data_IF_586218017800
#
_entry.id   IF_586218017800
#
_cell.length_a   1.000
_cell.length_b   1.000
_cell.length_c   1.000
_cell.angle_alpha   90.00
_cell.angle_beta   90.00
_cell.angle_gamma   90.00
#
_symmetry.space_group_name_H-M   'P 1'
#
loop_
_entity.id
_entity.type
_entity.pdbx_description
1 polymer ?
#
# COMPACT_ATOMS: atom_id res chain seq x y z
N UNK A 1 -11.10 5.09 -31.76
CA UNK A 1 -10.03 4.64 -31.01
C UNK A 1 -9.99 4.64 -29.84
N UNK A 2 -9.77 3.63 -28.49
CA UNK A 2 -9.46 4.45 -26.95
C UNK A 2 -8.02 4.86 -27.32
N UNK A 3 -7.73 6.14 -26.93
CA UNK A 3 -6.75 6.45 -26.41
C UNK A 3 -5.70 6.12 -25.36
N UNK A 4 -4.64 5.39 -26.01
CA UNK A 4 -3.44 5.14 -24.47
C UNK A 4 -3.64 5.90 -22.87
N UNK A 5 -3.28 5.08 -22.68
CA UNK A 5 -2.92 5.93 -21.53
C UNK A 5 -2.00 6.45 -21.37
N UNK A 6 -1.46 8.16 -21.29
CA UNK A 6 -0.54 8.26 -20.71
C UNK A 6 0.25 8.03 -19.64
N UNK A 7 1.10 6.99 -19.96
CA UNK A 7 1.79 6.42 -18.54
C UNK A 7 3.28 6.93 -18.25
N UNK A 8 3.75 6.74 -16.89
CA UNK A 8 4.74 7.35 -16.44
C UNK A 8 6.23 6.76 -17.61
N UNK A 9 6.68 7.47 -17.50
CA UNK A 9 8.35 6.97 -17.96
C UNK A 9 9.14 6.65 -16.95
N UNK A 10 10.52 5.82 -17.38
CA UNK A 10 11.40 5.38 -16.63
C UNK A 10 11.98 6.96 -15.52
N UNK A 11 12.21 7.78 -16.20
CA UNK A 11 12.83 8.77 -14.92
C UNK A 11 11.57 9.02 -13.69
N UNK A 12 10.17 9.04 -14.27
CA UNK A 12 9.14 9.35 -13.11
C UNK A 12 9.71 8.12 -12.25
N UNK A 13 9.23 7.13 -13.14
CA UNK A 13 9.29 5.98 -12.35
C UNK A 13 10.13 5.71 -10.98
N UNK A 14 10.94 6.38 -11.30
CA UNK A 14 12.97 5.98 -10.66
C UNK A 14 12.62 7.72 -9.84
N UNK A 15 12.19 8.30 -9.76
CA UNK A 15 11.70 9.50 -9.13
C UNK A 15 11.10 9.09 -7.76
N UNK A 16 9.70 8.49 -8.32
CA UNK A 16 8.75 7.66 -6.99
C UNK A 16 9.44 6.82 -6.34
N UNK A 17 10.01 6.17 -6.95
CA UNK A 17 11.12 5.34 -6.29
C UNK A 17 11.74 5.80 -5.04
N UNK A 18 12.87 6.64 -5.81
CA UNK A 18 13.76 7.47 -4.60
C UNK A 18 12.98 8.99 -3.77
N UNK A 19 11.72 9.80 -4.37
CA UNK A 19 11.34 10.86 -3.53
C UNK A 19 9.73 10.24 -3.14
N UNK A 20 8.94 9.22 -3.01
CA UNK A 20 7.95 8.76 -2.95
C UNK A 20 6.69 9.26 -3.27
N UNK A 21 7.04 10.36 -4.22
CA UNK A 21 5.64 10.66 -4.84
C UNK A 21 5.51 11.36 -6.22
N UNK A 22 4.98 11.74 -6.57
CA UNK A 22 4.45 12.62 -7.84
C UNK A 22 3.89 13.71 -8.01
N UNK A 23 4.06 14.95 -8.69
CA UNK A 23 3.00 15.74 -8.86
C UNK A 23 2.35 15.61 -10.29
N UNK A 24 1.06 15.89 -10.01
CA UNK A 24 0.20 15.99 -11.65
C UNK A 24 -0.23 17.36 -11.23
N UNK A 25 -0.51 17.84 -12.50
CA UNK A 25 -1.40 18.81 -12.99
C UNK A 25 -1.90 18.95 -14.41
N UNK A 26 -3.14 17.91 -14.29
CA UNK A 26 -4.03 17.27 -15.22
C UNK A 26 -4.84 18.71 -15.92
N UNK A 27 -5.13 18.39 -17.00
CA UNK A 27 -6.03 19.42 -18.15
C UNK A 27 -7.44 19.36 -17.83
N UNK A 28 -8.21 20.23 -16.32
CA UNK A 28 -9.25 19.53 -15.96
C UNK A 28 -10.09 21.12 -16.62
N UNK A 29 -11.73 21.21 -16.86
CA UNK A 29 -12.50 22.73 -16.90
C UNK A 29 -11.84 23.15 -15.25
N UNK A 30 -11.46 24.12 -15.41
CA UNK A 30 -11.55 25.30 -14.03
C UNK A 30 -13.01 25.12 -13.24
N UNK A 31 -13.95 25.53 -14.35
CA UNK A 31 -15.48 25.16 -13.47
C UNK A 31 -15.42 23.75 -12.95
N UNK A 32 -14.79 22.92 -12.77
CA UNK A 32 -15.32 21.77 -12.41
C UNK A 32 -14.45 21.80 -10.38
N UNK A 33 -13.71 22.67 -10.78
CA UNK A 33 -12.84 22.31 -9.14
C UNK A 33 -13.85 23.40 -8.08
N UNK A 34 -13.91 24.43 -8.89
CA UNK A 34 -15.11 25.11 -8.16
C UNK A 34 -16.21 24.86 -7.52
N UNK A 35 -16.79 23.51 -8.97
CA UNK A 35 -17.99 23.19 -8.30
C UNK A 35 -17.91 22.47 -7.38
N UNK A 36 -16.60 20.99 -7.34
CA UNK A 36 -16.51 20.59 -6.14
C UNK A 36 -16.25 21.69 -4.75
N UNK A 37 -15.63 22.57 -5.50
CA UNK A 37 -15.17 23.34 -3.36
C UNK A 37 -16.37 23.64 -3.22
N UNK A 38 -17.89 24.27 -3.49
CA UNK A 38 -18.64 24.47 -3.06
C UNK A 38 -19.20 23.65 -2.40
N UNK A 39 -19.69 22.24 -3.44
CA UNK A 39 -20.34 21.11 -3.09
C UNK A 39 -20.09 20.94 -1.54
N UNK A 40 -18.56 20.16 -1.27
CA UNK A 40 -17.67 20.36 -0.12
C UNK A 40 -18.02 21.29 0.74
N UNK A 41 -18.47 23.00 0.74
CA UNK A 41 -18.90 23.55 1.68
C UNK A 41 -19.74 23.36 2.08
N UNK A 42 -21.00 23.35 1.06
CA UNK A 42 -22.29 22.80 1.37
C UNK A 42 -22.59 21.67 2.10
N UNK A 43 -21.81 20.54 1.58
CA UNK A 43 -22.20 19.48 2.50
C UNK A 43 -21.54 19.95 4.06
N UNK A 44 -20.49 20.22 4.31
CA UNK A 44 -20.05 20.57 5.92
C UNK A 44 -20.87 21.40 6.28
N UNK A 45 -20.91 22.27 5.56
CA UNK A 45 -22.13 23.23 6.29
C UNK A 45 -23.75 22.68 7.03
N UNK A 46 -23.88 21.78 5.89
CA UNK A 46 -25.48 20.84 6.80
C UNK A 46 -25.07 20.00 7.12
N UNK A 47 -24.17 18.92 7.00
CA UNK A 47 -24.10 17.75 7.66
C UNK A 47 -22.66 17.81 8.67
N UNK A 48 -21.81 18.60 8.68
CA UNK A 48 -20.51 18.11 9.18
C UNK A 48 -19.99 16.90 8.16
N UNK A 49 -18.60 16.48 8.56
CA UNK A 49 -17.93 15.84 7.74
C UNK A 49 -17.93 14.33 7.97
N UNK A 50 -18.38 14.21 6.72
CA UNK A 50 -19.29 12.90 6.11
C UNK A 50 -18.24 11.77 6.01
N UNK A 51 -16.95 11.70 6.25
CA UNK A 51 -15.90 10.66 6.71
C UNK A 51 -15.95 10.15 4.78
N UNK A 52 -15.92 8.91 4.90
CA UNK A 52 -15.68 8.44 3.26
C UNK A 52 -16.94 8.21 2.62
N UNK A 53 -18.14 8.89 2.90
CA UNK A 53 -19.16 9.53 2.23
C UNK A 53 -19.15 10.26 1.28
N UNK A 54 -17.97 10.95 1.13
CA UNK A 54 -17.78 12.17 0.26
C UNK A 54 -17.99 11.63 -1.11
N UNK A 55 -17.16 10.96 -1.30
CA UNK A 55 -17.23 10.43 -3.03
C UNK A 55 -18.98 10.07 -3.51
N UNK A 56 -19.62 9.11 -2.68
CA UNK A 56 -21.26 9.34 -2.78
C UNK A 56 -22.30 10.58 -3.09
N UNK A 57 -21.84 11.31 -2.33
CA UNK A 57 -22.02 13.07 -1.92
C UNK A 57 -21.88 13.76 -2.91
N UNK A 58 -20.61 13.50 -3.55
CA UNK A 58 -19.92 14.77 -4.67
C UNK A 58 -19.35 13.64 -5.32
N UNK A 59 -20.11 13.10 -6.65
CA UNK A 59 -19.54 12.05 -7.82
C UNK A 59 -18.77 12.75 -8.62
N UNK A 60 -18.89 13.87 -8.75
CA UNK A 60 -17.51 14.95 -10.03
C UNK A 60 -16.24 14.75 -9.40
N UNK A 61 -16.00 14.08 -7.93
CA UNK A 61 -14.43 13.61 -7.62
C UNK A 61 -14.13 12.36 -8.19
N UNK A 62 -15.19 11.97 -8.95
CA UNK A 62 -14.73 10.41 -9.31
C UNK A 62 -14.20 10.63 -10.96
N UNK A 63 -14.66 11.90 -11.34
CA UNK A 63 -14.04 12.60 -12.62
C UNK A 63 -12.58 12.93 -12.75
N UNK A 64 -11.93 13.32 -11.51
CA UNK A 64 -10.84 13.76 -11.07
C UNK A 64 -9.91 12.30 -11.31
N UNK A 65 -10.28 11.32 -10.24
CA UNK A 65 -9.33 10.17 -10.57
C UNK A 65 -9.66 9.37 -11.79
N UNK A 66 -10.41 9.09 -12.33
CA UNK A 66 -10.81 9.24 -13.90
C UNK A 66 -10.06 9.59 -15.10
N UNK A 67 -9.52 10.90 -14.50
CA UNK A 67 -8.85 11.73 -15.64
C UNK A 67 -7.50 10.55 -16.09
N UNK A 68 -7.38 10.87 -17.16
CA UNK A 68 -6.51 9.92 -17.86
C UNK A 68 -4.75 9.82 -17.47
N UNK A 69 -3.92 11.24 -17.12
CA UNK A 69 -3.24 11.46 -16.31
C UNK A 69 -2.92 10.45 -14.76
N UNK A 70 -3.81 10.95 -14.69
CA UNK A 70 -3.92 10.37 -12.87
C UNK A 70 -3.81 8.82 -12.83
N UNK A 71 -4.68 8.44 -14.24
CA UNK A 71 -5.06 7.04 -14.21
C UNK A 71 -3.82 6.27 -14.86
N UNK A 72 -2.73 7.07 -15.26
CA UNK A 72 -1.81 6.25 -15.96
C UNK A 72 -0.35 6.31 -14.81
N UNK A 73 -0.06 7.52 -14.05
CA UNK A 73 0.56 7.43 -12.93
C UNK A 73 0.27 6.26 -12.04
N UNK A 74 -1.17 6.35 -11.80
CA UNK A 74 -1.25 5.50 -10.62
C UNK A 74 -1.26 3.67 -11.86
N UNK A 75 -1.42 3.50 -12.68
CA UNK A 75 -1.14 2.40 -13.55
C UNK A 75 0.36 1.86 -13.27
N UNK A 76 1.04 2.81 -13.51
CA UNK A 76 2.35 3.19 -13.10
C UNK A 76 3.26 2.72 -11.61
N UNK A 77 2.76 3.00 -10.67
CA UNK A 77 2.84 2.79 -9.65
C UNK A 77 2.13 1.48 -8.73
N UNK A 78 1.21 1.66 -9.30
CA UNK A 78 0.18 0.34 -8.53
C UNK A 78 -0.25 -1.25 -9.57
N UNK A 79 -0.11 -0.63 -10.67
CA UNK A 79 -0.40 -1.91 -11.90
C UNK A 79 -1.61 -1.44 -12.68
N UNK A 80 -1.90 -2.37 -13.84
CA UNK A 80 -2.94 -2.47 -14.46
C UNK A 80 -4.64 -2.11 -13.23
N UNK A 81 -4.47 -3.18 -12.49
CA UNK A 81 -5.78 -3.28 -11.90
C UNK A 81 -5.96 -3.18 -10.52
N UNK A 82 -5.12 -1.68 -10.44
CA UNK A 82 -5.77 -1.19 -9.06
C UNK A 82 -6.90 -0.85 -8.56
N UNK A 83 -7.13 -0.70 -7.34
CA UNK A 83 -8.41 -0.12 -7.09
C UNK A 83 -8.27 1.21 -6.11
N UNK A 84 -9.61 1.61 -5.76
CA UNK A 84 -9.54 2.52 -5.26
C UNK A 84 -10.48 2.48 -4.17
N UNK A 85 -9.81 2.31 -2.91
CA UNK A 85 -10.30 2.31 -1.51
C UNK A 85 -11.38 2.52 -1.07
N UNK A 86 -11.85 2.37 -0.21
CA UNK A 86 -13.04 3.05 0.56
C UNK A 86 -12.64 3.76 1.80
N UNK A 87 -11.47 4.03 1.90
CA UNK A 87 -10.89 5.35 2.92
C UNK A 87 -10.93 6.50 2.06
N UNK A 88 -11.68 7.04 2.07
CA UNK A 88 -11.87 8.32 1.02
C UNK A 88 -12.15 9.35 2.04
N UNK A 89 -11.19 10.77 2.23
CA UNK A 89 -11.92 11.12 3.45
C UNK A 89 -11.16 13.36 2.57
N UNK A 90 -12.37 14.21 3.31
CA UNK A 90 -12.21 15.45 2.89
C UNK A 90 -11.24 16.21 4.27
N UNK A 91 -10.15 16.64 4.60
CA UNK A 91 -9.37 16.91 5.28
C UNK A 91 -9.78 18.25 5.09
N UNK A 92 -9.99 18.82 5.88
CA UNK A 92 -10.05 20.42 5.95
C UNK A 92 -9.31 20.85 7.13
N UNK A 93 -9.17 22.40 7.36
CA UNK A 93 -8.11 23.02 8.12
C UNK A 93 -9.17 24.26 8.03
N UNK A 94 -9.62 25.04 9.27
CA UNK A 94 -10.38 26.19 9.56
C UNK A 94 -9.01 26.81 9.50
N UNK A 95 -9.24 28.59 9.21
CA UNK A 95 -8.17 29.96 9.73
C UNK A 95 -8.06 29.44 11.06
N UNK A 96 -6.76 29.90 11.41
CA UNK A 96 -6.27 29.27 12.95
C UNK A 96 -5.95 28.28 13.64
N UNK A 97 -6.43 27.17 12.37
CA UNK A 97 -5.96 25.37 12.96
C UNK A 97 -4.21 25.39 12.82
N UNK A 98 -3.66 24.24 14.09
CA UNK A 98 -2.18 24.32 13.96
C UNK A 98 -2.51 23.00 13.14
N UNK A 99 -0.87 22.99 12.60
CA UNK A 99 -0.24 21.95 11.97
C UNK A 99 -0.06 20.79 12.96
N UNK A 100 0.25 19.83 11.76
CA UNK A 100 0.28 18.05 12.72
C UNK A 100 1.88 17.98 12.62
N UNK A 101 2.32 17.07 13.48
CA UNK A 101 3.55 16.79 13.33
C UNK A 101 3.65 15.75 11.94
N UNK A 102 4.95 15.63 11.95
CA UNK A 102 5.22 14.35 11.11
C UNK A 102 4.43 13.13 11.47
N UNK A 103 4.12 12.05 10.41
CA UNK A 103 3.26 11.16 10.74
C UNK A 103 3.22 9.94 9.26
N UNK A 104 3.10 8.83 9.69
CA UNK A 104 2.84 7.91 8.49
C UNK A 104 0.96 7.77 8.73
N UNK A 105 0.43 7.16 7.69
CA UNK A 105 -0.74 7.03 7.38
C UNK A 105 -0.54 5.29 7.94
N UNK A 106 0.15 4.64 8.64
CA UNK A 106 0.20 3.28 8.66
C UNK A 106 0.39 3.05 10.58
N UNK A 107 -0.85 2.64 10.98
CA UNK A 107 -1.17 2.61 12.14
C UNK A 107 -0.81 1.80 12.57
N UNK A 108 -0.52 0.57 12.29
CA UNK A 108 -0.70 -0.80 12.52
C UNK A 108 0.87 -0.94 13.10
N UNK A 109 1.10 -0.80 14.49
CA UNK A 109 2.56 -0.67 15.18
C UNK A 109 2.89 -2.14 15.21
N UNK A 110 2.06 -3.37 14.91
CA UNK A 110 2.11 -4.81 14.94
C UNK A 110 2.63 -5.47 13.42
N UNK A 111 2.88 -3.90 12.36
CA UNK A 111 3.68 -4.28 11.45
C UNK A 111 5.77 -4.59 11.37
N UNK A 112 5.50 -6.17 10.68
CA UNK A 112 7.01 -6.53 11.13
C UNK A 112 7.99 -6.15 10.07
N UNK A 113 7.21 -5.35 9.18
CA UNK A 113 8.35 -4.63 8.33
C UNK A 113 7.71 -3.96 7.50
N UNK A 114 8.74 -2.74 7.16
CA UNK A 114 8.03 -1.15 6.23
C UNK A 114 7.83 -2.28 5.18
N UNK A 115 6.71 -1.35 4.33
CA UNK A 115 5.86 -1.82 2.92
C UNK A 115 7.04 -1.12 1.79
N UNK A 116 8.17 -2.04 1.99
CA UNK A 116 8.92 -0.83 0.97
C UNK A 116 8.52 -1.06 -0.49
N UNK A 117 7.77 -2.40 -0.76
CA UNK A 117 6.99 -2.60 -2.11
C UNK A 117 6.02 -1.54 -2.11
N UNK A 118 5.96 -0.47 -2.97
CA UNK A 118 4.44 0.44 -3.45
C UNK A 118 3.38 -0.97 -3.59
N UNK A 119 2.74 -0.97 -2.55
CA UNK A 119 1.78 -1.77 -2.86
C UNK A 119 0.08 -0.75 -2.18
N UNK A 120 0.58 0.58 -1.92
CA UNK A 120 -0.21 0.94 -1.52
C UNK A 120 0.20 2.63 -1.49
N UNK A 121 -0.98 3.53 -2.01
CA UNK A 121 -0.60 4.85 -2.53
C UNK A 121 -1.61 5.61 -1.93
N UNK A 122 -1.26 6.80 -1.20
CA UNK A 122 -2.61 7.87 -1.38
C UNK A 122 -2.22 9.10 -2.64
N UNK A 123 -3.87 9.46 -3.18
CA UNK A 123 -3.70 10.77 -3.42
C UNK A 123 -4.26 11.77 -2.92
N UNK A 124 -4.05 13.17 -3.27
CA UNK A 124 -4.14 14.40 -2.53
C UNK A 124 -4.69 14.89 -3.62
N UNK A 125 -5.84 15.61 -3.66
CA UNK A 125 -6.31 16.56 -4.58
C UNK A 125 -6.76 18.02 -3.69
N UNK A 126 -6.55 19.25 -4.43
CA UNK A 126 -6.70 20.34 -4.16
C UNK A 126 -7.80 21.03 -4.80
N UNK A 127 -9.33 21.24 -4.65
CA UNK A 127 -10.33 22.01 -5.15
C UNK A 127 -9.64 23.33 -5.29
N UNK A 128 -9.00 24.24 -4.42
CA UNK A 128 -8.88 25.43 -4.68
C UNK A 128 -7.19 25.68 -4.87
N UNK A 129 -7.02 26.87 -5.21
CA UNK A 129 -5.43 27.91 -5.04
C UNK A 129 -5.04 27.58 -3.26
N UNK A 130 -3.58 26.60 -3.33
CA UNK A 130 -3.42 26.10 -1.78
C UNK A 130 -1.56 26.98 -1.87
N UNK A 131 -1.94 28.26 -1.58
CA UNK A 131 -0.24 28.91 -1.33
C UNK A 131 0.07 28.24 0.24
N UNK A 132 1.10 28.97 0.58
CA UNK A 132 1.46 28.06 1.88
C UNK A 132 0.74 28.54 2.93
N UNK A 133 0.42 29.71 2.96
CA UNK A 133 -0.13 30.54 3.68
C UNK A 133 -1.39 29.57 4.32
N UNK A 134 -2.31 29.16 3.38
CA UNK A 134 -3.31 28.27 3.56
C UNK A 134 -3.51 26.81 4.17
N UNK A 135 -2.22 26.59 4.58
CA UNK A 135 -1.88 25.18 5.21
C UNK A 135 -1.77 23.69 4.47
N UNK A 136 -1.20 23.89 3.39
CA UNK A 136 -1.36 22.41 2.44
C UNK A 136 -0.57 21.44 3.14
N UNK A 137 -0.68 20.20 3.04
CA UNK A 137 0.10 19.34 2.95
C UNK A 137 1.71 19.55 2.69
N UNK A 138 2.69 19.05 3.76
CA UNK A 138 4.08 18.87 3.83
C UNK A 138 4.56 17.66 3.60
N UNK A 139 5.31 16.89 2.68
CA UNK A 139 6.15 15.77 3.10
C UNK A 139 7.13 15.86 2.90
N UNK A 140 8.09 14.76 3.40
CA UNK A 140 9.32 14.57 3.56
C UNK A 140 10.01 13.51 2.24
N UNK A 141 10.34 14.08 1.55
CA UNK A 141 10.39 13.44 -0.14
C UNK A 141 11.76 12.02 0.58
N UNK A 142 11.82 11.27 0.35
CA UNK A 142 12.50 9.83 0.58
C UNK A 142 12.42 9.03 1.71
N UNK A 143 11.61 9.69 2.52
CA UNK A 143 11.16 9.51 4.04
C UNK A 143 10.49 7.79 3.86
N UNK A 144 10.00 7.50 2.89
CA UNK A 144 8.82 6.19 3.37
C UNK A 144 9.59 5.51 3.77
N UNK A 145 10.71 4.94 3.73
CA UNK A 145 11.74 4.02 3.69
C UNK A 145 11.86 3.90 5.36
N UNK A 146 12.24 5.42 5.48
CA UNK A 146 12.38 5.59 7.46
C UNK A 146 11.29 4.83 8.24
N UNK A 147 11.47 4.23 9.39
CA UNK A 147 10.64 3.89 10.32
C UNK A 147 10.33 4.99 11.38
N UNK A 148 11.38 5.65 11.81
CA UNK A 148 11.67 6.90 13.00
C UNK A 148 11.30 8.14 12.28
N UNK A 149 10.43 9.19 13.25
CA UNK A 149 10.37 10.52 12.68
C UNK A 149 12.15 11.10 12.57
N UNK A 150 12.95 11.08 13.69
CA UNK A 150 14.18 11.36 13.72
C UNK A 150 15.19 10.76 12.37
N UNK A 151 15.27 9.58 12.09
CA UNK A 151 15.66 9.29 10.91
C UNK A 151 14.62 10.59 9.36
N UNK A 152 13.67 10.11 9.13
CA UNK A 152 12.60 10.43 8.31
C UNK A 152 13.03 12.53 8.60
N UNK A 153 13.18 13.22 9.64
CA UNK A 153 13.79 14.75 9.55
C UNK A 153 15.09 15.26 9.19
N UNK A 154 16.12 14.34 8.85
CA UNK A 154 17.17 14.49 7.97
C UNK A 154 17.05 14.63 6.52
N UNK A 155 15.61 14.92 5.88
CA UNK A 155 15.10 15.26 4.94
C UNK A 155 14.54 16.70 5.06
N UNK A 156 14.49 17.12 3.68
CA UNK A 156 14.01 18.41 3.26
C UNK A 156 12.19 18.52 3.30
N UNK A 157 11.87 19.16 3.97
CA UNK A 157 10.27 19.32 3.78
C UNK A 157 9.95 20.20 2.76
N UNK A 158 9.46 19.46 1.82
CA UNK A 158 8.27 19.97 0.50
C UNK A 158 7.17 20.35 0.82
N UNK A 159 6.42 21.65 0.37
CA UNK A 159 5.45 22.29 1.00
C UNK A 159 4.44 21.68 -0.23
N UNK A 160 3.17 20.85 -0.62
CA UNK A 160 2.51 20.82 -1.56
C UNK A 160 1.07 21.53 -1.81
N UNK A 161 1.92 23.24 -2.60
CA UNK A 161 1.55 24.06 -2.76
C UNK A 161 1.00 24.04 -3.96
N UNK A 162 -0.09 24.55 -4.79
CA UNK A 162 -0.17 23.93 -6.08
C UNK A 162 -1.51 25.25 -6.42
N UNK A 163 -1.97 24.82 -7.87
CA UNK A 163 -3.23 25.63 -8.64
C UNK A 163 -4.31 24.71 -7.74
N UNK A 164 -5.75 25.00 -8.48
CA UNK A 164 -7.21 24.09 -8.59
C UNK A 164 -6.72 23.16 -9.41
N UNK A 165 -6.94 22.33 -8.83
CA UNK A 165 -6.93 20.82 -9.87
C UNK A 165 -5.67 20.02 -9.84
N UNK A 166 -4.73 20.65 -8.60
CA UNK A 166 -3.15 20.08 -8.09
C UNK A 166 -3.51 18.60 -7.65
N UNK A 167 -2.98 17.10 -8.20
CA UNK A 167 -3.04 16.47 -7.62
C UNK A 167 -1.47 15.60 -7.07
N UNK A 168 -1.31 15.22 -5.91
CA UNK A 168 0.21 14.68 -5.60
C UNK A 168 -0.66 12.95 -5.32
N UNK A 169 0.40 11.85 -6.00
CA UNK A 169 0.10 10.95 -6.03
C UNK A 169 1.45 10.45 -4.42
N UNK A 170 1.50 9.98 -3.34
CA UNK A 170 2.75 9.52 -3.01
C UNK A 170 2.58 8.20 -2.14
N UNK A 171 4.02 7.78 -2.09
CA UNK A 171 3.57 6.04 -1.70
C UNK A 171 3.15 6.16 0.04
N UNK A 172 2.79 4.77 0.47
CA UNK A 172 1.60 5.09 1.80
C UNK A 172 2.18 5.44 2.25
N UNK A 173 3.34 5.60 2.76
CA UNK A 173 4.76 5.31 4.16
C UNK A 173 5.12 6.12 4.02
N UNK A 174 5.25 7.59 3.14
CA UNK A 174 5.89 8.57 3.00
C UNK A 174 5.44 9.45 4.36
N UNK A 175 6.85 10.25 5.13
CA UNK A 175 6.27 10.95 6.11
C UNK A 175 5.54 12.26 5.80
N UNK A 176 4.34 12.90 6.33
CA UNK A 176 3.86 13.66 6.03
C UNK A 176 3.06 14.63 6.89
N UNK A 177 2.70 15.81 6.73
CA UNK A 177 1.72 16.41 7.76
C UNK A 177 0.91 17.75 7.36
N UNK A 178 -0.07 18.32 7.70
CA UNK A 178 -0.74 19.35 7.68
C UNK A 178 -0.33 20.57 8.08
N UNK A 179 0.23 21.50 7.30
CA UNK A 179 0.52 22.37 8.20
C UNK A 179 -0.14 23.40 8.40
N UNK A 180 0.05 24.74 9.21
CA UNK A 180 -0.72 25.42 10.01
C UNK A 180 -1.56 25.90 8.86
N UNK A 181 -2.81 26.65 8.71
CA UNK A 181 -3.81 27.27 7.96
C UNK A 181 -3.49 29.14 8.69
N UNK A 182 -3.17 29.29 8.47
CA UNK A 182 -2.34 31.64 8.25
C UNK A 182 -3.38 32.10 7.93
N UNK A 183 -4.26 31.89 7.03
CA UNK A 183 -4.90 32.55 5.76
C UNK A 183 -6.51 32.59 6.48
N UNK A 184 -7.40 33.36 6.17
CA UNK A 184 -8.78 33.89 5.95
C UNK A 184 -9.60 32.97 5.46
N UNK A 185 -9.04 31.69 4.70
CA UNK A 185 -10.07 30.83 3.92
C UNK A 185 -9.79 29.39 4.51
N UNK A 186 -10.72 28.94 4.25
CA UNK A 186 -11.09 27.27 4.47
C UNK A 186 -9.75 26.55 3.86
N UNK A 187 -9.36 25.25 3.95
CA UNK A 187 -8.86 24.77 3.34
C UNK A 187 -9.40 23.16 3.01
N UNK A 188 -9.25 22.28 2.19
CA UNK A 188 -9.91 21.52 1.48
C UNK A 188 -8.91 20.34 0.93
N UNK A 189 -8.83 19.23 1.45
CA UNK A 189 -7.79 18.47 0.85
C UNK A 189 -8.25 16.95 0.54
N UNK A 190 -8.88 16.30 -0.23
CA UNK A 190 -9.18 14.88 -0.92
C UNK A 190 -7.90 13.94 -0.38
N UNK A 191 -8.24 13.50 0.29
CA UNK A 191 -7.34 11.85 0.34
C UNK A 191 -7.47 10.93 0.07
N UNK A 192 -7.72 10.21 -1.16
CA UNK A 192 -7.78 9.03 -1.33
C UNK A 192 -6.73 7.88 -1.29
N UNK A 193 -6.94 7.05 -0.71
CA UNK A 193 -6.22 5.52 -0.77
C UNK A 193 -6.59 4.53 -2.54
N UNK A 194 -5.57 4.16 -2.79
CA UNK A 194 -5.25 2.93 -3.64
C UNK A 194 -4.28 2.43 -3.25
N UNK A 195 -4.72 0.81 -3.95
CA UNK A 195 -3.66 -0.39 -3.60
C UNK A 195 -4.00 -1.84 -4.71
N UNK A 196 -2.43 -2.10 -4.99
CA UNK A 196 -2.48 -2.81 -5.85
C UNK A 196 -3.21 -4.00 -5.89
N UNK A 197 -3.67 -4.89 -6.51
CA UNK A 197 -4.43 -6.01 -6.75
C UNK A 197 -3.16 -7.14 -6.95
N UNK A 198 -2.18 -6.72 -7.72
CA UNK A 198 -1.59 -8.09 -8.70
C UNK A 198 0.18 -7.37 -8.18
N UNK A 199 0.81 -8.46 -7.57
CA UNK A 199 2.55 -8.12 -7.43
C UNK A 199 2.68 -7.97 -9.28
N UNK A 200 3.93 -7.40 -9.45
CA UNK A 200 4.60 -7.11 -10.50
C UNK A 200 4.62 -8.48 -11.57
N UNK A 201 4.52 -8.42 -12.83
CA UNK A 201 5.31 -9.44 -13.68
C UNK A 201 5.83 -8.83 -15.00
N UNK A 202 5.36 -7.82 -14.81
CA UNK A 202 6.22 -6.81 -16.12
C UNK A 202 6.03 -5.30 -16.00
N UNK A 203 6.79 -4.18 -16.22
CA UNK A 203 6.74 -2.87 -15.83
C UNK A 203 4.78 -2.44 -16.46
N UNK A 204 4.61 -1.83 -15.94
CA UNK A 204 3.35 -1.19 -16.38
C UNK A 204 3.19 0.38 -16.59
N UNK A 205 4.40 0.75 -16.91
CA UNK A 205 4.68 2.31 -17.63
C UNK A 205 5.76 1.96 -18.79
N UNK A 206 5.94 3.33 -19.32
CA UNK A 206 6.83 3.59 -20.50
C UNK A 206 8.21 2.98 -19.87
N UNK A 207 8.59 1.45 -20.30
CA UNK A 207 9.77 1.24 -19.51
C UNK A 207 10.78 1.23 -21.07
N UNK A 208 11.90 1.45 -20.75
CA UNK A 208 12.98 1.17 -21.58
C UNK A 208 14.30 0.82 -21.17
N UNK A 209 14.33 0.75 -19.88
CA UNK A 209 15.24 0.67 -19.17
C UNK A 209 15.60 -0.64 -18.03
N UNK A 210 16.29 -1.75 -18.01
CA UNK A 210 16.01 -3.04 -17.10
C UNK A 210 16.74 -2.38 -16.06
N UNK A 211 17.33 -1.87 -16.27
CA UNK A 211 18.78 -1.28 -14.92
C UNK A 211 18.25 -0.38 -14.37
N UNK A 212 18.87 -0.30 -12.96
CA UNK A 212 18.36 1.03 -11.54
C UNK A 212 19.89 1.89 -12.15
N UNK A 213 19.38 2.97 -12.74
CA UNK A 213 20.63 4.43 -12.59
C UNK A 213 19.67 5.39 -11.81
N UNK A 214 20.55 5.96 -10.91
CA UNK A 214 20.41 7.09 -10.49
C UNK A 214 19.69 8.04 -11.37
N UNK A 215 18.58 8.55 -10.46
CA UNK A 215 18.26 10.05 -11.49
C UNK A 215 18.92 11.15 -10.88
N UNK A 216 19.15 12.42 -11.82
CA UNK A 216 19.92 13.49 -11.54
C UNK A 216 19.54 14.35 -10.09
N UNK A 217 18.64 14.24 -9.09
CA UNK A 217 18.80 14.41 -8.34
C UNK A 217 19.10 13.91 -7.24
N UNK A 218 20.16 12.70 -7.18
CA UNK A 218 20.82 11.98 -6.12
C UNK A 218 21.54 13.16 -5.34
N UNK A 219 22.07 14.39 -5.64
CA UNK A 219 22.61 15.52 -4.83
C UNK A 219 21.84 16.02 -4.00
N UNK A 220 20.68 15.83 -3.75
CA UNK A 220 19.81 16.18 -2.59
C UNK A 220 19.79 15.42 -1.36
N UNK A 221 19.75 14.09 -1.25
CA UNK A 221 20.29 12.93 -0.55
C UNK A 221 21.15 12.21 -0.51
N UNK A 222 21.42 12.69 0.22
CA UNK A 222 23.15 11.74 0.50
C UNK A 222 22.89 10.40 0.73
N UNK A 223 21.61 10.08 0.11
CA UNK A 223 21.83 8.47 0.87
C UNK A 223 22.43 7.27 0.05
N UNK A 224 22.97 6.79 0.53
CA UNK A 224 23.72 5.33 -0.70
C UNK A 224 23.34 4.23 -0.55
N UNK A 225 21.59 4.60 -0.58
CA UNK A 225 20.41 3.55 -0.41
C UNK A 225 20.63 2.81 -1.82
N UNK A 226 21.69 2.88 -2.77
CA UNK A 226 21.41 2.41 -4.46
C UNK A 226 21.18 0.46 -4.26
N UNK A 227 21.41 0.17 -3.33
CA UNK A 227 20.90 -1.92 -3.04
C UNK A 227 19.26 -1.65 -3.10
N UNK A 228 19.05 -1.09 -1.76
CA UNK A 228 17.35 -0.93 -2.01
C UNK A 228 16.80 -0.56 -3.29
N UNK A 229 16.93 0.74 -3.62
CA UNK A 229 16.52 0.86 -5.00
C UNK A 229 16.41 -0.11 -6.04
N UNK A 230 17.52 -0.23 -6.40
CA UNK A 230 18.10 -1.68 -7.27
C UNK A 230 16.58 -2.66 -6.90
N UNK A 231 16.78 -3.42 -5.59
CA UNK A 231 15.87 -4.42 -5.49
C UNK A 231 14.54 -3.84 -5.48
N UNK A 232 14.16 -2.66 -5.39
CA UNK A 232 12.85 -1.79 -5.66
C UNK A 232 12.46 -1.66 -6.92
N UNK A 233 13.54 -1.29 -7.78
CA UNK A 233 13.74 -1.16 -9.23
C UNK A 233 12.87 -2.88 -9.66
N UNK A 234 14.04 -3.82 -9.57
CA UNK A 234 13.69 -5.14 -9.88
C UNK A 234 12.20 -5.44 -9.91
N UNK A 235 11.62 -5.33 -8.67
CA UNK A 235 10.67 -5.73 -8.34
C UNK A 235 9.46 -4.93 -9.02
N UNK A 236 9.50 -3.88 -9.31
CA UNK A 236 8.35 -3.35 -10.17
C UNK A 236 8.42 -3.92 -11.66
N UNK A 237 9.57 -4.14 -11.97
CA UNK A 237 9.81 -4.79 -13.47
C UNK A 237 9.25 -6.34 -13.76
N UNK A 238 8.81 -7.02 -12.12
CA UNK A 238 8.73 -8.42 -12.26
C UNK A 238 9.50 -9.42 -11.95
N UNK A 239 11.04 -8.51 -11.80
CA UNK A 239 12.18 -9.96 -11.44
C UNK A 239 12.48 -9.69 -10.15
N UNK A 240 12.08 -11.28 -9.20
CA UNK A 240 12.25 -11.03 -7.94
C UNK A 240 13.61 -11.73 -7.75
N UNK A 241 14.41 -11.89 -8.56
CA UNK A 241 15.84 -12.02 -8.37
C UNK A 241 17.03 -10.94 -8.03
N UNK A 242 17.36 -10.82 -6.95
CA UNK A 242 18.07 -10.06 -6.60
C UNK A 242 19.20 -9.63 -7.85
N UNK A 243 19.64 -9.07 -8.07
CA UNK A 243 20.78 -8.48 -9.13
C UNK A 243 21.97 -9.57 -9.04
N UNK A 244 22.55 -10.33 -8.55
CA UNK A 244 23.76 -11.05 -8.51
C UNK A 244 24.88 -10.21 -8.75
N UNK A 245 25.10 -9.42 -8.26
CA UNK A 245 26.72 -8.18 -8.81
C UNK A 245 26.69 -7.88 -7.16
N UNK A 246 26.31 -8.61 -6.08
CA UNK A 246 27.32 -7.98 -5.19
C UNK A 246 28.57 -8.47 -4.75
N UNK A 247 29.64 -7.79 -4.87
CA UNK A 247 31.00 -8.28 -3.99
C UNK A 247 30.45 -8.96 -3.33
N UNK A 248 31.27 -10.58 -3.25
CA UNK A 248 31.51 -11.54 -1.91
C UNK A 248 31.87 -11.20 -0.97
N UNK A 249 32.57 -10.10 -1.40
CA UNK A 249 33.84 -9.85 0.03
C UNK A 249 33.46 -9.03 0.97
N UNK A 250 31.94 -9.16 1.31
CA UNK A 250 31.83 -8.04 2.22
C UNK A 250 31.71 -8.98 3.80
N UNK A 251 32.23 -8.65 4.98
CA UNK A 251 32.10 -9.01 6.19
C UNK A 251 30.88 -9.16 6.30
N UNK A 252 30.03 -10.35 6.59
CA UNK A 252 28.60 -10.47 7.36
C UNK A 252 28.12 -10.42 8.34
N UNK A 253 29.31 -10.66 9.39
CA UNK A 253 29.56 -10.39 10.54
C UNK A 253 29.27 -8.84 10.99
N UNK A 254 30.17 -8.08 10.05
CA UNK A 254 30.02 -6.57 10.79
C UNK A 254 29.11 -6.48 9.99
N UNK A 255 28.18 -6.52 8.89
CA UNK A 255 26.69 -6.08 7.84
C UNK A 255 26.12 -6.74 9.32
N UNK A 256 25.45 -7.53 9.95
CA UNK A 256 25.20 -8.42 10.74
C UNK A 256 24.93 -7.06 12.25
N UNK A 257 25.65 -6.69 12.71
CA UNK A 257 25.91 -5.57 13.86
C UNK A 257 25.49 -4.36 13.09
N UNK A 258 25.80 -3.59 11.62
CA UNK A 258 25.37 -2.65 11.68
C UNK A 258 23.84 -2.97 11.43
N UNK A 259 22.44 -3.90 11.78
CA UNK A 259 21.62 -3.77 11.84
C UNK A 259 20.98 -3.22 12.82
N UNK A 260 21.76 -2.79 13.90
CA UNK A 260 21.73 -2.30 15.18
C UNK A 260 22.41 -0.78 15.24
N UNK A 261 23.14 -0.27 14.11
CA UNK A 261 23.25 1.29 13.95
C UNK A 261 22.49 2.36 14.98
N UNK A 262 23.34 2.90 15.15
CA UNK A 262 22.52 4.64 15.64
C UNK A 262 21.71 5.22 13.86
N UNK A 263 21.77 5.03 12.87
CA UNK A 263 22.01 5.47 12.06
C UNK A 263 20.84 4.62 10.94
N UNK A 264 19.35 4.97 11.03
CA UNK A 264 19.12 3.66 10.14
C UNK A 264 19.18 3.54 9.01
N UNK A 265 19.45 4.55 8.37
CA UNK A 265 20.19 4.58 6.73
C UNK A 265 21.28 3.35 6.57
N UNK A 266 21.87 3.64 7.41
CA UNK A 266 22.91 2.52 7.61
C UNK A 266 22.28 0.61 8.02
N UNK A 267 21.18 1.01 8.59
CA UNK A 267 20.63 -0.62 9.26
C UNK A 267 19.45 -0.63 7.68
N UNK A 268 19.22 0.20 6.90
CA UNK A 268 18.48 -0.52 5.86
C UNK A 268 19.66 -0.89 5.16
N UNK A 269 20.58 0.15 4.30
CA UNK A 269 21.67 -0.57 3.94
C UNK A 269 21.80 -1.90 3.65
N UNK A 270 22.36 -2.17 5.17
CA UNK A 270 23.29 -3.36 5.77
C UNK A 270 21.74 -4.59 5.29
N UNK A 271 20.50 -4.28 5.77
CA UNK A 271 19.68 -5.27 5.65
C UNK A 271 19.13 -5.60 4.10
N UNK A 272 19.16 -4.95 2.99
CA UNK A 272 19.36 -5.21 1.35
C UNK A 272 20.58 -5.96 1.14
N UNK A 273 21.97 -4.99 1.81
CA UNK A 273 23.02 -5.90 1.10
C UNK A 273 23.09 -7.19 2.06
N UNK A 274 22.96 -7.65 3.41
CA UNK A 274 22.53 -9.07 3.49
C UNK A 274 21.42 -9.82 2.81
N UNK A 275 20.31 -9.23 2.48
CA UNK A 275 19.29 -10.35 1.57
C UNK A 275 20.32 -9.89 0.81
N UNK A 276 20.78 -9.25 -0.70
CA UNK A 276 21.60 -9.88 -1.93
C UNK A 276 22.30 -10.80 -1.74
N UNK A 277 22.99 -11.38 -0.49
CA UNK A 277 24.28 -12.20 0.16
C UNK A 277 23.25 -13.20 0.38
N UNK A 278 22.07 -13.13 0.94
CA UNK A 278 20.85 -14.37 0.72
C UNK A 278 21.73 -15.54 1.65
N UNK A 279 21.56 -17.00 1.32
CA UNK A 279 21.75 -17.89 2.03
C UNK A 279 22.47 -18.39 3.46
N UNK A 280 23.93 -17.78 3.02
CA UNK A 280 24.90 -17.66 4.13
C UNK A 280 24.64 -16.96 5.28
N UNK A 281 23.39 -15.96 5.51
CA UNK A 281 23.30 -15.15 6.61
C UNK A 281 21.99 -15.27 7.36
N UNK A 282 21.08 -16.25 6.56
CA UNK A 282 19.74 -16.91 7.14
C UNK A 282 19.76 -17.53 8.07
N UNK A 283 20.61 -18.40 9.13
CA UNK A 283 20.34 -18.53 10.71
C UNK A 283 20.44 -17.18 11.26
N UNK A 284 21.78 -16.64 10.80
CA UNK A 284 21.95 -15.37 12.09
C UNK A 284 20.56 -14.50 11.66
N UNK A 285 20.13 -14.27 11.17
CA UNK A 285 18.56 -13.46 10.24
C UNK A 285 17.68 -13.62 11.02
N UNK A 286 17.40 -14.98 10.95
CA UNK A 286 16.27 -15.94 11.83
C UNK A 286 16.52 -15.40 13.07
N UNK A 287 17.70 -15.54 13.96
CA UNK A 287 17.93 -15.48 15.96
C UNK A 287 17.88 -13.72 15.45
N UNK A 288 17.92 -13.19 14.93
CA UNK A 288 17.62 -11.53 15.12
C UNK A 288 15.82 -11.24 15.09
N UNK A 289 15.19 -12.01 14.34
CA UNK A 289 13.31 -11.87 14.09
C UNK A 289 12.55 -11.74 15.64
N UNK A 290 13.30 -11.98 17.16
CA UNK A 290 12.82 -11.78 18.00
C UNK A 290 12.81 -10.54 18.47
N UNK A 291 13.95 -9.52 18.20
CA UNK A 291 14.19 -8.19 18.32
C UNK A 291 13.32 -7.61 17.91
N UNK A 292 12.76 -6.60 19.53
CA UNK A 292 12.14 -5.49 18.69
C UNK A 292 12.64 -4.03 17.98
N UNK A 293 13.72 -4.40 17.64
CA UNK A 293 14.47 -3.38 16.98
C UNK A 293 15.12 -3.42 16.01
N UNK A 294 15.80 -4.43 16.05
CA UNK A 294 16.48 -5.01 14.72
C UNK A 294 15.92 -5.99 13.91
N UNK A 295 14.62 -6.58 14.65
CA UNK A 295 13.86 -8.05 13.59
C UNK A 295 12.94 -7.23 12.15
N UNK A 296 12.40 -6.33 12.69
CA UNK A 296 12.06 -5.65 11.53
C UNK A 296 13.05 -5.32 9.92
N UNK A 297 14.38 -5.23 10.85
CA UNK A 297 15.49 -4.84 9.65
C UNK A 297 15.77 -6.35 9.01
N UNK A 298 15.75 -7.36 9.69
CA UNK A 298 16.42 -8.64 9.48
C UNK A 298 14.91 -9.48 8.86
N UNK A 299 13.69 -8.91 8.98
CA UNK A 299 12.75 -9.80 7.97
C UNK A 299 13.04 -8.79 6.62
N UNK A 300 13.08 -7.27 6.46
CA UNK A 300 13.50 -6.81 5.20
C UNK A 300 14.53 -7.68 4.59
N UNK A 301 15.93 -7.49 5.19
CA UNK A 301 16.46 -8.86 4.41
C UNK A 301 16.04 -10.05 4.18
N UNK A 302 15.49 -10.78 4.80
CA UNK A 302 14.81 -12.03 4.03
C UNK A 302 13.94 -11.83 3.47
N UNK A 303 13.09 -10.79 3.33
CA UNK A 303 12.00 -11.05 1.96
C UNK A 303 12.27 -10.16 0.64
N UNK A 304 13.69 -9.35 0.63
CA UNK A 304 14.84 -9.14 -0.33
C UNK A 304 15.18 -10.06 -0.95
N UNK A 305 15.65 -11.13 -0.29
CA UNK A 305 16.93 -12.51 -0.37
C UNK A 305 16.35 -12.83 -1.80
N UNK A 306 17.03 -14.05 -2.46
CA UNK A 306 16.81 -14.72 -3.49
C UNK A 306 15.61 -15.58 -3.06
N UNK A 307 15.08 -16.08 -3.73
CA UNK A 307 14.01 -17.45 -3.35
C UNK A 307 14.51 -18.67 -2.74
N UNK A 308 15.86 -18.77 -3.71
CA UNK A 308 16.39 -20.01 -2.61
C UNK A 308 16.58 -20.06 -1.23
N UNK A 309 16.48 -19.14 -0.38
CA UNK A 309 16.26 -18.76 1.06
C UNK A 309 14.97 -19.98 1.66
N UNK A 310 13.49 -19.59 0.78
CA UNK A 310 12.42 -20.03 0.72
C UNK A 310 12.03 -21.00 1.83
N UNK A 311 13.00 -22.46 1.66
CA UNK A 311 12.87 -23.74 2.12
C UNK A 311 13.34 -23.60 4.00
N UNK A 312 14.17 -22.70 4.23
CA UNK A 312 15.01 -22.88 5.49
C UNK A 312 13.87 -21.44 6.48
N UNK A 313 13.07 -20.56 5.34
CA UNK A 313 11.95 -19.58 6.00
C UNK A 313 10.76 -20.88 6.71
N UNK A 314 10.47 -21.39 5.37
CA UNK A 314 9.14 -22.27 5.67
C UNK A 314 9.66 -23.25 7.43
N UNK A 315 10.87 -23.75 7.53
CA UNK A 315 10.95 -24.71 8.25
C UNK A 315 11.16 -23.77 9.68
N UNK A 316 11.64 -22.48 9.41
CA UNK A 316 11.39 -21.48 10.88
C UNK A 316 9.76 -20.89 10.85
N UNK A 317 8.84 -21.27 10.48
CA UNK A 317 7.54 -20.79 10.41
C UNK A 317 6.56 -21.74 12.02
N UNK A 318 7.87 -22.84 12.22
CA UNK A 318 7.23 -23.99 13.48
C UNK A 318 8.36 -23.17 14.70
N UNK A 319 8.80 -21.93 14.43
CA UNK A 319 9.76 -21.62 15.88
C UNK A 319 8.41 -21.18 17.06
N UNK A 320 9.17 -21.24 18.02
CA UNK A 320 8.38 -21.09 19.24
C UNK A 320 7.97 -19.28 19.61
N UNK A 321 8.44 -18.65 19.54
CA UNK A 321 8.34 -17.00 19.31
C UNK A 321 6.99 -16.71 18.05
N UNK A 322 5.75 -16.39 18.50
CA UNK A 322 4.81 -15.95 17.58
C UNK A 322 5.53 -14.35 16.72
N UNK A 323 6.29 -14.04 17.23
CA UNK A 323 6.87 -12.58 16.85
C UNK A 323 7.66 -12.88 15.98
N UNK A 324 8.67 -14.34 15.44
CA UNK A 324 9.63 -14.55 14.68
C UNK A 324 8.42 -15.62 13.77
N UNK A 325 7.38 -16.19 14.01
CA UNK A 325 6.84 -16.99 13.22
C UNK A 325 6.06 -16.17 11.75
N UNK A 326 5.25 -14.94 12.91
CA UNK A 326 4.74 -13.61 11.74
C UNK A 326 5.83 -12.96 10.75
N UNK A 327 7.11 -12.17 11.77
CA UNK A 327 7.67 -12.20 10.57
C UNK A 327 8.25 -12.81 9.15
N UNK A 328 8.53 -13.95 9.48
CA UNK A 328 8.70 -15.23 8.33
C UNK A 328 7.77 -15.23 7.63
N UNK A 329 6.24 -15.43 8.33
CA UNK A 329 5.33 -15.30 7.15
C UNK A 329 5.14 -14.53 6.48
N UNK A 330 5.73 -12.84 6.84
CA UNK A 330 5.77 -11.59 5.71
C UNK A 330 6.80 -12.28 4.89
N UNK A 331 8.05 -12.24 5.46
CA UNK A 331 9.20 -12.90 4.26
C UNK A 331 8.68 -13.15 3.42
N UNK A 332 8.17 -14.77 3.40
CA UNK A 332 7.70 -15.38 2.52
C UNK A 332 6.80 -15.11 2.03
N UNK A 333 5.71 -13.96 2.00
CA UNK A 333 5.05 -12.85 1.35
C UNK A 333 5.40 -11.87 0.28
N UNK A 334 6.63 -11.48 1.31
CA UNK A 334 7.46 -10.63 0.10
C UNK A 334 8.16 -11.44 -1.05
N UNK A 335 8.97 -12.64 -0.83
CA UNK A 335 9.31 -13.13 -1.91
C UNK A 335 8.65 -13.56 -2.92
N UNK A 336 7.22 -13.91 -2.26
CA UNK A 336 5.99 -14.05 -3.41
C UNK A 336 6.45 -15.57 -4.04
N UNK A 337 6.97 -16.38 -3.50
CA UNK A 337 7.54 -18.27 -4.12
C UNK A 337 6.13 -18.92 -3.73
N UNK A 338 5.69 -19.58 -4.59
CA UNK A 338 4.69 -20.37 -4.91
C UNK A 338 5.04 -21.75 -3.74
N UNK A 339 6.24 -22.06 -3.41
CA UNK A 339 6.50 -23.17 -2.56
C UNK A 339 5.76 -23.17 -1.23
N UNK A 340 5.79 -21.84 -0.60
CA UNK A 340 5.40 -21.51 0.29
C UNK A 340 4.12 -21.24 0.45
N UNK A 341 3.26 -21.68 -0.09
CA UNK A 341 1.44 -21.13 -0.23
C UNK A 341 1.34 -22.14 0.76
N UNK A 342 1.27 -23.78 1.10
CA UNK A 342 0.91 -24.80 1.57
C UNK A 342 0.98 -24.80 2.98
N UNK A 343 2.58 -23.97 3.64
CA UNK A 343 3.06 -23.73 4.63
C UNK A 343 1.77 -22.23 5.12
N UNK A 344 1.77 -21.69 4.66
CA UNK A 344 1.27 -20.19 4.82
C UNK A 344 -0.18 -20.43 5.33
N UNK A 345 -1.15 -21.33 4.18
CA UNK A 345 -2.39 -21.82 4.73
C UNK A 345 -2.55 -22.71 6.09
N UNK A 346 -1.37 -23.18 6.59
CA UNK A 346 -1.23 -23.59 7.50
C UNK A 346 -0.85 -22.81 8.52
N UNK A 347 -0.41 -21.88 8.59
CA UNK A 347 -0.26 -20.69 9.34
C UNK A 347 -1.56 -19.88 9.51
N UNK A 348 -2.56 -19.95 8.65
CA UNK A 348 -3.73 -19.08 9.17
C UNK A 348 -4.63 -19.89 9.98
N UNK A 349 -4.34 -20.92 11.00
CA UNK A 349 -4.68 -21.56 12.49
C UNK A 349 -3.48 -21.15 13.48
N UNK A 350 -2.61 -20.62 13.67
CA UNK A 350 -1.84 -19.91 14.52
C UNK A 350 -2.46 -19.62 15.33
N UNK A 351 -2.18 -19.80 17.13
CA UNK A 351 -2.74 -19.34 17.70
C UNK A 351 -2.89 -17.54 18.19
N UNK A 352 -1.60 -17.11 17.33
CA UNK A 352 -1.38 -15.72 17.25
C UNK A 352 -1.97 -14.88 16.36
N UNK A 353 -2.95 -14.16 16.48
CA UNK A 353 -3.62 -13.43 15.32
C UNK A 353 -2.15 -12.88 14.50
N UNK A 354 -1.39 -12.02 15.31
CA UNK A 354 -0.39 -11.51 14.54
C UNK A 354 0.55 -12.67 13.17
N UNK A 355 0.40 -13.55 13.13
CA UNK A 355 1.00 -14.61 12.27
C UNK A 355 -0.43 -14.84 11.65
N UNK A 356 -1.77 -15.19 12.17
CA UNK A 356 -2.92 -15.49 11.18
C UNK A 356 -2.86 -13.97 10.13
N UNK A 357 -3.01 -12.79 10.73
CA UNK A 357 -2.85 -11.19 9.75
C UNK A 357 -1.33 -11.58 8.70
N UNK A 358 -0.33 -11.62 8.94
CA UNK A 358 0.78 -11.72 8.06
C UNK A 358 0.69 -12.97 7.13
N UNK A 359 0.16 -14.31 7.50
CA UNK A 359 -0.50 -15.56 6.44
C UNK A 359 -1.10 -15.06 5.80
N UNK A 360 -2.40 -14.59 5.93
CA UNK A 360 -3.54 -14.31 5.30
C UNK A 360 -2.82 -12.91 4.07
N UNK A 361 -2.24 -11.79 4.35
CA UNK A 361 -2.01 -11.07 3.47
C UNK A 361 -0.95 -11.81 2.28
N UNK A 362 0.25 -12.34 3.64
CA UNK A 362 0.78 -12.90 2.35
C UNK A 362 0.45 -14.07 1.55
N UNK A 363 -0.64 -14.32 1.60
CA UNK A 363 -1.45 -15.28 0.87
C UNK A 363 -1.86 -14.61 -0.48
N UNK A 364 -2.43 -13.56 0.17
CA UNK A 364 -2.54 -12.60 -1.24
C UNK A 364 -1.73 -11.77 -2.29
N UNK A 365 0.11 -11.88 -1.93
CA UNK A 365 0.47 -12.03 -2.77
C UNK A 365 1.70 -12.89 -3.50
N UNK A 366 1.26 -13.81 -3.17
CA UNK A 366 1.89 -15.35 -4.11
C UNK A 366 1.32 -15.16 -5.43
N UNK A 367 1.94 -15.55 -6.18
CA UNK A 367 1.23 -15.75 -8.04
C UNK A 367 0.91 -17.01 -7.97
N UNK A 368 -0.38 -16.97 -8.55
CA UNK A 368 -0.98 -18.20 -8.76
C UNK A 368 -0.86 -18.92 -10.09
N UNK A 369 -0.24 -18.18 -10.84
CA UNK A 369 0.10 -18.12 -12.71
C UNK A 369 0.42 -19.72 -12.94
N UNK A 370 1.42 -20.40 -11.98
CA UNK A 370 1.93 -21.78 -12.20
C UNK A 370 1.22 -22.23 -11.27
N UNK A 371 0.49 -22.60 -10.02
CA UNK A 371 -0.01 -23.11 -9.14
C UNK A 371 -0.98 -24.13 -10.00
N UNK A 372 -0.99 -25.36 -8.59
CA UNK A 372 -1.94 -26.58 -8.58
C UNK A 372 -3.16 -26.46 -8.41
N UNK A 373 -4.34 -26.33 -9.11
CA UNK A 373 -5.57 -26.09 -8.97
C UNK A 373 -6.56 -26.40 -7.49
N UNK A 374 -6.00 -27.67 -7.17
CA UNK A 374 -6.34 -28.41 -5.98
C UNK A 374 -6.04 -27.39 -4.90
N UNK A 375 -4.41 -26.85 -4.81
CA UNK A 375 -4.14 -25.86 -3.68
C UNK A 375 -4.71 -24.53 -4.20
N UNK A 376 -4.77 -24.50 -5.06
CA UNK A 376 -5.42 -22.44 -5.19
C UNK A 376 -6.85 -22.61 -4.83
N UNK A 377 -7.83 -23.68 -4.64
CA UNK A 377 -8.74 -23.88 -4.57
C UNK A 377 -8.68 -24.49 -2.91
N UNK A 378 -7.99 -24.91 -2.66
CA UNK A 378 -7.37 -25.15 -0.77
C UNK A 378 -7.45 -23.61 -0.28
N UNK A 379 -6.70 -22.47 -1.21
CA UNK A 379 -6.28 -21.21 -0.24
C UNK A 379 -7.85 -20.40 -0.64
N UNK A 380 -8.30 -20.14 -1.34
CA UNK A 380 -10.14 -19.63 -1.75
C UNK A 380 -10.96 -20.29 -0.34
N UNK A 381 -10.76 -21.18 -0.19
CA UNK A 381 -11.65 -21.85 0.91
C UNK A 381 -11.09 -21.38 2.00
N UNK A 382 -10.07 -21.56 2.12
CA UNK A 382 -9.39 -21.38 4.06
C UNK A 382 -9.41 -19.97 4.24
N UNK A 383 -8.65 -19.44 3.21
CA UNK A 383 -9.16 -17.76 3.16
C UNK A 383 -10.83 -16.91 3.37
N UNK A 384 -11.57 -17.75 3.02
CA UNK A 384 -12.87 -17.89 3.09
C UNK A 384 -13.64 -17.94 4.43
N UNK A 385 -12.38 -19.40 4.91
CA UNK A 385 -13.03 -19.34 6.28
C UNK A 385 -12.83 -17.98 7.46
N UNK A 386 -11.37 -17.83 7.11
CA UNK A 386 -10.95 -16.47 7.96
C UNK A 386 -11.69 -15.39 7.75
N UNK A 387 -12.18 -15.25 6.88
CA UNK A 387 -13.40 -13.91 7.09
C UNK A 387 -14.48 -13.99 8.05
N UNK A 388 -14.82 -15.17 8.88
CA UNK A 388 -14.74 -15.16 10.45
C UNK A 388 -14.05 -15.31 11.77
N UNK A 389 -12.94 -14.31 11.59
CA UNK A 389 -12.03 -13.86 12.37
C UNK A 389 -12.11 -13.19 13.19
N UNK A 390 -11.98 -13.09 14.51
CA UNK A 390 -12.45 -11.87 15.42
C UNK A 390 -11.51 -10.84 15.35
N UNK A 391 -10.78 -10.63 14.73
CA UNK A 391 -9.90 -9.55 14.37
C UNK A 391 -10.38 -8.92 12.61
N UNK A 392 -11.06 -7.91 13.00
CA UNK A 392 -11.88 -7.64 11.60
C UNK A 392 -10.32 -7.30 10.62
N UNK A 393 -9.27 -6.46 10.88
CA UNK A 393 -8.36 -6.64 9.89
C UNK A 393 -7.78 -7.86 9.48
N UNK A 394 -7.39 -8.50 10.28
CA UNK A 394 -7.44 -10.21 9.47
C UNK A 394 -8.48 -10.67 8.54
N UNK A 395 -9.60 -9.91 9.11
CA UNK A 395 -11.21 -10.51 7.76
C UNK A 395 -11.03 -9.50 6.81
N UNK A 396 -10.21 -8.40 6.88
CA UNK A 396 -10.10 -7.54 6.01
C UNK A 396 -8.97 -7.74 4.91
N UNK A 397 -7.93 -8.72 5.27
CA UNK A 397 -6.61 -8.87 4.71
C UNK A 397 -7.34 -10.16 3.97
N UNK A 398 -8.27 -11.03 4.75
CA UNK A 398 -8.87 -12.09 4.15
C UNK A 398 -9.88 -12.08 2.49
N UNK A 399 -10.72 -11.18 2.69
CA UNK A 399 -11.63 -10.10 1.67
C UNK A 399 -10.68 -9.52 0.42
N UNK A 400 -9.33 -8.75 0.72
CA UNK A 400 -8.52 -8.16 0.09
C UNK A 400 -7.85 -8.98 -0.80
N UNK A 401 -7.35 -10.67 0.05
CA UNK A 401 -6.47 -11.62 -0.32
C UNK A 401 -7.32 -12.22 -1.51
N UNK A 402 -8.84 -12.95 -1.06
CA UNK A 402 -9.52 -13.04 -2.24
C UNK A 402 -9.82 -12.12 -3.35
N UNK A 403 -9.91 -11.21 -3.19
CA UNK A 403 -10.27 -9.85 -4.62
C UNK A 403 -8.92 -10.12 -5.12
N UNK A 404 -7.69 -10.37 -4.49
CA UNK A 404 -6.27 -10.59 -5.20
C UNK A 404 -6.66 -11.33 -6.60
N UNK A 405 -6.93 -12.65 -6.25
CA UNK A 405 -7.24 -14.12 -6.64
C UNK A 405 -8.21 -14.05 -7.35
N UNK A 406 -9.46 -13.05 -7.91
CA UNK A 406 -10.13 -12.86 -8.76
C UNK A 406 -10.65 -13.77 -9.04
N UNK A 407 -10.88 -14.60 -10.18
CA UNK A 407 -11.78 -15.53 -10.08
C UNK A 407 -11.94 -17.08 -9.66
N UNK A 408 -10.19 -17.19 -9.26
CA UNK A 408 -9.84 -18.14 -8.41
C UNK A 408 -10.41 -18.05 -7.35
N UNK A 409 -11.01 -17.14 -6.78
CA UNK A 409 -11.92 -17.04 -5.57
C UNK A 409 -13.09 -17.73 -5.07
N UNK A 410 -13.59 -18.36 -6.37
CA UNK A 410 -14.74 -18.74 -6.41
C UNK A 410 -15.17 -19.40 -5.06
N UNK A 411 -14.66 -20.48 -5.17
CA UNK A 411 -15.19 -21.14 -3.61
C UNK A 411 -15.60 -20.69 -2.32
N UNK A 412 -15.06 -19.40 -2.24
CA UNK A 412 -15.15 -18.29 -1.36
C UNK A 412 -16.22 -17.40 -1.37
N UNK A 413 -17.44 -18.00 -2.61
CA UNK A 413 -18.88 -16.92 -2.84
C UNK A 413 -19.42 -17.03 -1.33
N UNK A 414 -19.94 -18.11 -0.79
CA UNK A 414 -20.89 -17.86 0.19
C UNK A 414 -20.22 -17.58 1.44
N UNK A 415 -19.04 -17.51 1.80
CA UNK A 415 -18.41 -16.63 2.82
C UNK A 415 -18.33 -15.26 2.60
N UNK A 416 -17.88 -14.84 1.53
CA UNK A 416 -17.96 -13.23 0.82
C UNK A 416 -19.31 -12.90 1.40
N UNK A 417 -20.26 -13.79 0.43
CA UNK A 417 -22.14 -13.65 0.57
C UNK A 417 -21.81 -12.84 2.47
N UNK A 418 -21.71 -13.56 3.01
CA UNK A 418 -21.81 -13.21 4.64
C UNK A 418 -21.04 -11.62 5.10
N UNK A 419 -19.91 -11.82 4.61
CA UNK A 419 -19.20 -10.64 4.68
C UNK A 419 -19.35 -9.39 4.05
N UNK A 420 -20.83 -9.58 3.25
CA UNK A 420 -21.02 -8.05 2.86
C UNK A 420 -21.61 -6.90 3.64
N UNK A 421 -22.08 -8.22 5.17
CA UNK A 421 -22.43 -7.78 6.33
C UNK A 421 -22.02 -7.47 7.86
N UNK A 422 -20.57 -7.48 7.39
CA UNK A 422 -19.44 -7.58 8.60
C UNK A 422 -19.77 -5.82 8.94
N UNK A 423 -19.59 -6.27 10.78
CA UNK A 423 -19.74 -4.81 11.15
C UNK A 423 -18.79 -3.57 10.42
N UNK A 424 -17.62 -4.40 10.04
CA UNK A 424 -16.21 -3.53 9.51
C UNK A 424 -16.97 -2.98 8.23
N UNK A 425 -16.41 -1.73 7.71
CA UNK A 425 -16.58 -1.49 6.39
C UNK A 425 -16.21 -1.40 5.53
N UNK A 426 -14.65 -2.20 5.84
CA UNK A 426 -13.46 -2.61 4.79
C UNK A 426 -13.63 -3.91 4.70
N UNK A 427 -14.17 -4.05 4.91
CA UNK A 427 -14.64 -5.91 5.34
C UNK A 427 -15.57 -6.36 4.00
N UNK A 428 -16.30 -5.06 4.34
CA UNK A 428 -17.49 -5.45 3.34
C UNK A 428 -17.41 -4.68 2.02
N UNK A 429 -16.34 -3.86 2.32
CA UNK A 429 -16.28 -3.25 0.67
C UNK A 429 -15.45 -4.32 -0.02
N UNK A 430 -14.32 -5.08 0.62
CA UNK A 430 -13.54 -5.55 0.37
C UNK A 430 -14.05 -7.19 -0.29
N UNK A 431 -15.35 -7.42 0.01
CA UNK A 431 -16.31 -8.80 -0.13
C UNK A 431 -16.71 -8.54 -1.27
N UNK A 432 -17.64 -7.17 -1.33
CA UNK A 432 -17.82 -6.63 -2.92
C UNK A 432 -16.98 -6.74 -3.30
N UNK A 433 -15.59 -5.84 -3.94
CA UNK A 433 -14.51 -6.30 -4.25
C UNK A 433 -14.10 -7.14 -4.97
N UNK A 434 -14.43 -8.66 -4.41
CA UNK A 434 -13.78 -9.66 -4.20
C UNK A 434 -15.15 -10.83 -4.92
N UNK A 435 -16.00 -10.06 -4.56
CA UNK A 435 -17.42 -11.03 -5.32
C UNK A 435 -17.71 -10.54 -7.27
N UNK A 436 -17.17 -9.27 -7.11
CA UNK A 436 -16.99 -8.10 -8.50
C UNK A 436 -15.90 -8.88 -9.26
N UNK A 437 -14.89 -9.05 -8.90
CA UNK A 437 -13.62 -9.89 -9.29
C UNK A 437 -14.10 -11.44 -9.86
N UNK A 438 -14.46 -12.05 -9.22
CA UNK A 438 -14.97 -13.74 -9.23
C UNK A 438 -15.68 -13.42 -10.42
N UNK A 439 -16.44 -12.28 -10.26
CA UNK A 439 -17.34 -12.24 -12.20
C UNK A 439 -18.72 -13.70 -12.31
N UNK A 440 -18.34 -14.63 -11.41
CA UNK A 440 -19.30 -15.50 -12.05
C UNK A 440 -21.01 -15.41 -11.66
N UNK A 441 -21.83 -15.66 -12.50
CA UNK A 441 -23.33 -14.98 -12.47
C UNK A 441 -24.02 -15.12 -11.23
N UNK A 442 -23.50 -16.15 -10.07
CA UNK A 442 -24.18 -16.29 -8.98
C UNK A 442 -23.32 -15.00 -8.01
N UNK A 443 -22.18 -14.84 -8.31
CA UNK A 443 -21.09 -13.56 -7.39
C UNK A 443 -21.85 -12.38 -7.81
N UNK A 444 -22.67 -12.18 -9.04
CA UNK A 444 -22.99 -10.79 -9.60
C UNK A 444 -24.22 -10.71 -9.15
N UNK A 445 -25.15 -11.75 -9.35
CA UNK A 445 -26.39 -12.01 -8.91
C UNK A 445 -26.61 -11.07 -7.25
N UNK A 446 -25.78 -12.07 -5.76
CA UNK A 446 -25.31 -11.93 -4.64
C UNK A 446 -25.24 -10.08 -4.54
N UNK A 447 -24.24 -9.37 -5.50
CA UNK A 447 -23.69 -8.07 -5.84
C UNK A 447 -25.42 -7.59 -6.04
N UNK A 448 -25.40 -7.70 -7.10
CA UNK A 448 -27.42 -6.52 -7.39
C UNK A 448 -28.35 -7.11 -6.29
N UNK A 449 -28.37 -8.30 -5.25
CA UNK A 449 -29.63 -8.37 -4.46
C UNK A 449 -28.65 -7.40 -3.33
N UNK A 450 -27.53 -7.61 -2.96
CA UNK A 450 -27.01 -7.09 -2.22
C UNK A 450 -27.41 -5.16 -2.22
N UNK A 451 -26.90 -4.79 -3.58
CA UNK A 451 -27.49 -3.37 -3.83
C UNK A 451 -28.69 -2.89 -3.79
N UNK A 452 -29.89 -3.95 -4.17
CA UNK A 452 -31.35 -3.72 -3.64
C UNK A 452 -31.71 -3.46 -2.70
N UNK A 453 -31.25 -4.25 -1.98
CA UNK A 453 -31.31 -4.12 -0.25
C UNK A 453 -30.82 -3.31 0.34
N UNK A 454 -29.58 -2.51 0.12
CA UNK A 454 -28.77 -1.63 0.96
C UNK A 454 -29.46 -0.25 0.54
N UNK A 455 -29.32 0.79 1.50
CA UNK A 455 -29.76 2.13 1.72
C UNK A 455 -29.42 2.72 0.50
N UNK A 456 -30.80 3.48 -0.40
CA UNK A 456 -30.98 4.07 -1.42
C UNK A 456 -30.92 5.47 -1.45
N UNK A 457 -31.61 6.15 -0.11
CA UNK A 457 -31.06 7.51 0.34
C UNK A 457 -30.08 8.13 1.08
N UNK A 458 -28.75 8.47 1.22
CA UNK A 458 -28.23 8.56 2.09
C UNK A 458 -28.78 9.86 3.44
N UNK A 459 -30.04 10.58 3.03
CA UNK A 459 -30.46 11.74 3.72
C UNK A 459 -31.30 11.27 4.72
N UNK A 460 -31.82 9.79 4.08
CA UNK A 460 -32.76 9.00 5.26
C UNK A 460 -32.23 8.80 6.76
N UNK A 461 -32.76 9.51 7.80
CA UNK A 461 -31.97 9.18 9.19
C UNK A 461 -33.23 8.50 10.15
N UNK A 462 -33.02 8.42 11.35
CA UNK A 462 -34.55 8.32 12.42
C UNK A 462 -35.53 9.32 12.25
N UNK A 463 -34.99 10.70 12.17
CA UNK A 463 -35.51 11.95 12.71
C UNK A 463 -35.91 11.92 10.98
N UNK A 464 -35.98 11.86 9.64
CA UNK A 464 -36.22 12.06 8.18
C UNK A 464 -36.36 10.78 7.81
N UNK A 465 -37.46 10.01 8.01
CA UNK A 465 -38.02 8.52 7.29
C UNK A 465 -37.93 8.71 5.58
N UNK A 466 -38.43 9.92 5.52
CA UNK A 466 -38.60 10.10 3.50
C UNK A 466 -37.41 10.83 2.99
#
# INVERSE_FOLDING_TARGET
MKKSLPLLNDQQMKSFIQDGYIKLAPDYPPELHEKIYREIEQMLSKNGNLGNNILPLIPDIQTIFDHPLVRGALTGVLGVNYVMHSHRFCHFNVPGSVGQDFHKDSYEGDISANNHRCRWAMAFYYPQNTPKEIGPTAILPGSQYYETSQAAHQHNELVLSGEPGTITIIHYDLWHRAMANLSLSNRYMLKFLFYRLQEPTVPTWQNEDTKWHPTTHEKIYNSDQQIMYRSLWSWNLGDSSPQSTIDTRYDTSELVKKLSADSEEERLRSAYTLGAIGDKVIPELIDLLESKSIGAYATLALGSSNPTVVPKLISALKHSSDLVRARIASALGDLGDYSALEHLLLALGDTAPRVRRNATESLGNISLKHGNQSLIEKQATNLGKILLDEHYWIRDNAARSLAKMGAQAEPAVVPLTCALSDENRYVRFNAALALKRIGTPKAQDILFDHLFTSRWCPMTTSDSPY
#
